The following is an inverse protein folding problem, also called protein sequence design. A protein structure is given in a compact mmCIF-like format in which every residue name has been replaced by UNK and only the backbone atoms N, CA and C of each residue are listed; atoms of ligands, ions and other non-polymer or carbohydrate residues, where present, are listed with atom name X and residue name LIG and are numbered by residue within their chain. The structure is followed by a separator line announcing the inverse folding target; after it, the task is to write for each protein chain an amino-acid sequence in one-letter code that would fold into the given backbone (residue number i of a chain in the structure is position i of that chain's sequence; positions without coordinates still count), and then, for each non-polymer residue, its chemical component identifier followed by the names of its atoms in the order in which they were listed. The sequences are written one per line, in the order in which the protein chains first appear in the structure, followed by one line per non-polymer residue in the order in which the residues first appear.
data_IF_308483991565
#
_entry.id   IF_308483991565
#
_cell.length_a   1.000
_cell.length_b   1.000
_cell.length_c   1.000
_cell.angle_alpha   90.00
_cell.angle_beta   90.00
_cell.angle_gamma   90.00
#
_symmetry.space_group_name_H-M   'P 1'
#
loop_
_entity.id
_entity.type
_entity.pdbx_description
1 polymer ?
#
# COMPACT_ATOMS: atom_id res chain seq x y z
N UNK A 1 -12.47 -3.64 -20.09
CA UNK A 1 -10.87 -3.71 -20.00
C UNK A 1 -10.31 -4.99 -20.85
N UNK A 2 -9.63 -4.74 -22.30
CA UNK A 2 -9.20 -5.64 -23.15
C UNK A 2 -7.87 -6.36 -22.30
N UNK A 3 -7.88 -7.13 -23.33
CA UNK A 3 -6.66 -8.64 -23.07
C UNK A 3 -5.19 -8.27 -22.96
N UNK A 4 -4.91 -7.32 -23.89
CA UNK A 4 -3.74 -6.16 -23.85
C UNK A 4 -3.65 -5.85 -22.54
N UNK A 5 -4.30 -5.10 -22.04
CA UNK A 5 -4.30 -4.39 -21.06
C UNK A 5 -4.47 -5.07 -19.87
N UNK A 6 -4.63 -6.33 -19.71
CA UNK A 6 -4.72 -7.01 -18.83
C UNK A 6 -3.18 -7.66 -18.22
N UNK A 7 -2.66 -7.76 -19.32
CA UNK A 7 -1.36 -8.59 -19.37
C UNK A 7 -0.17 -7.23 -18.75
N UNK A 8 -0.43 -5.93 -19.58
CA UNK A 8 0.24 -4.77 -19.10
C UNK A 8 0.10 -4.62 -17.81
N UNK A 9 -1.22 -4.57 -17.11
CA UNK A 9 -1.20 -4.72 -15.25
C UNK A 9 -0.46 -5.97 -15.06
N UNK A 10 -0.69 -6.93 -15.44
CA UNK A 10 -0.01 -8.13 -14.57
C UNK A 10 1.49 -7.68 -14.95
N UNK A 11 2.03 -7.41 -15.56
CA UNK A 11 3.12 -7.05 -15.50
C UNK A 11 3.94 -6.30 -14.45
N UNK A 12 3.03 -5.08 -14.88
CA UNK A 12 3.49 -3.76 -13.81
C UNK A 12 3.23 -4.65 -11.92
N UNK A 13 2.17 -5.59 -12.10
CA UNK A 13 1.99 -5.90 -10.15
C UNK A 13 3.36 -6.60 -9.86
N UNK A 14 3.96 -7.76 -11.38
CA UNK A 14 5.15 -8.63 -10.56
C UNK A 14 6.44 -7.18 -10.79
N UNK A 15 6.45 -6.62 -11.49
CA UNK A 15 7.92 -5.60 -11.20
C UNK A 15 7.87 -4.83 -9.95
N UNK A 16 6.27 -4.44 -9.69
CA UNK A 16 6.60 -3.76 -8.57
C UNK A 16 6.25 -4.59 -6.76
N UNK A 17 6.59 -5.84 -7.12
CA UNK A 17 6.30 -6.99 -6.23
C UNK A 17 7.95 -7.32 -5.67
N UNK A 18 8.23 -7.05 -4.20
CA UNK A 18 9.32 -7.93 -3.61
C UNK A 18 8.97 -9.19 -3.05
N UNK A 19 9.89 -9.06 -2.54
CA UNK A 19 9.66 -10.32 -1.17
C UNK A 19 9.53 -9.52 0.04
N UNK A 20 9.83 -8.49 0.48
CA UNK A 20 9.27 -7.65 1.44
C UNK A 20 7.94 -7.85 2.18
N UNK A 21 7.02 -7.84 1.59
CA UNK A 21 5.89 -7.88 2.11
C UNK A 21 5.75 -6.49 2.67
N UNK A 22 5.86 -5.73 1.93
CA UNK A 22 5.84 -4.05 2.43
C UNK A 22 4.31 -3.72 2.74
N UNK A 23 3.76 -2.74 3.47
CA UNK A 23 2.15 -2.52 3.09
C UNK A 23 2.97 -0.69 3.39
N UNK A 24 2.22 -0.63 1.98
CA UNK A 24 1.85 1.68 2.09
C UNK A 24 1.01 1.86 2.30
N UNK A 25 0.98 3.19 3.00
CA UNK A 25 0.26 4.20 3.16
C UNK A 25 0.41 5.07 2.33
N UNK A 26 -0.83 5.38 1.33
CA UNK A 26 -1.02 6.74 0.71
C UNK A 26 -2.05 7.82 0.85
N UNK A 27 -1.54 8.67 0.28
CA UNK A 27 -2.86 10.03 0.59
C UNK A 27 -3.42 9.31 -0.55
N UNK A 28 -5.00 10.05 -1.11
CA UNK A 28 -5.84 10.36 -1.69
C UNK A 28 -6.55 11.56 -2.00
N UNK A 29 -7.40 11.44 -2.41
CA UNK A 29 -8.42 12.89 -2.35
C UNK A 29 -9.30 13.12 -1.11
N UNK A 30 -9.82 11.86 -0.36
CA UNK A 30 -10.93 11.76 0.62
C UNK A 30 -10.10 10.86 1.61
N UNK A 31 -9.16 10.93 1.98
CA UNK A 31 -8.39 10.25 2.99
C UNK A 31 -7.17 9.30 2.61
N UNK A 32 -7.18 8.16 2.92
CA UNK A 32 -6.28 7.64 3.17
C UNK A 32 -5.85 5.86 2.68
N UNK A 33 -5.15 5.31 1.54
CA UNK A 33 -5.08 3.92 1.37
C UNK A 33 -3.82 2.87 2.22
N UNK A 34 -4.82 2.49 2.46
CA UNK A 34 -3.47 1.22 3.22
C UNK A 34 -3.61 -0.01 1.91
N UNK A 35 -2.40 -0.08 1.40
CA UNK A 35 -1.69 -1.00 0.39
C UNK A 35 -1.29 -2.21 0.60
N UNK A 36 -1.01 -3.29 0.35
CA UNK A 36 0.25 -4.56 0.35
C UNK A 36 0.62 -4.32 -0.98
N UNK A 37 2.30 -4.27 -0.91
CA UNK A 37 3.22 -4.47 -1.90
C UNK A 37 2.38 -5.32 -3.24
N UNK A 38 2.56 -5.21 -4.29
CA UNK A 38 2.31 -5.40 -5.23
C UNK A 38 0.71 -5.94 -5.87
N UNK A 39 -0.01 -5.54 -4.77
CA UNK A 39 -1.41 -4.95 -4.92
C UNK A 39 -1.82 -3.60 -5.60
N UNK A 40 -2.76 -3.55 -6.79
CA UNK A 40 -3.53 -2.41 -7.27
C UNK A 40 -3.81 -1.67 -6.82
N UNK A 41 -4.58 -2.53 -6.19
CA UNK A 41 -6.24 -1.66 -5.24
C UNK A 41 -5.63 -1.69 -3.59
N UNK A 42 -6.39 -0.39 -3.09
CA UNK A 42 -6.01 -0.31 -1.78
C UNK A 42 -6.68 -1.82 -1.09
N UNK A 43 -6.31 -2.27 0.42
CA UNK A 43 -6.74 -2.80 0.83
C UNK A 43 -7.96 -2.32 1.79
N UNK A 44 -7.48 -1.40 2.41
CA UNK A 44 -8.73 -0.31 2.92
C UNK A 44 -8.50 1.15 2.66
N UNK A 45 -9.44 1.93 2.99
CA UNK A 45 -9.63 3.27 2.76
C UNK A 45 -10.20 3.87 3.71
N UNK A 46 -9.12 4.61 4.34
CA UNK A 46 -9.61 5.17 5.32
C UNK A 46 -9.42 6.47 5.67
N UNK A 47 -10.19 7.33 6.27
CA UNK A 47 -10.36 8.94 6.82
C UNK A 47 -9.02 9.45 7.11
N UNK A 48 -8.13 9.40 8.37
CA UNK A 48 -7.23 9.78 8.61
C UNK A 48 -5.92 8.74 8.52
N UNK A 49 -4.90 9.75 7.99
CA UNK A 49 -3.17 8.82 8.25
C UNK A 49 -3.22 8.03 9.79
N UNK A 50 -3.83 8.20 10.51
CA UNK A 50 -3.39 7.86 11.43
C UNK A 50 -4.20 6.59 11.97
N UNK A 51 -5.55 6.36 11.38
CA UNK A 51 -6.46 5.39 11.41
C UNK A 51 -5.49 4.24 10.46
N UNK A 52 -5.19 4.76 9.37
CA UNK A 52 -4.21 3.77 8.88
C UNK A 52 -3.03 3.40 8.85
N UNK A 53 -2.23 4.08 9.64
CA UNK A 53 -1.47 3.32 10.81
C UNK A 53 -1.97 2.90 11.57
N UNK A 54 -2.62 2.51 12.31
CA UNK A 54 -2.91 2.04 13.06
C UNK A 54 -3.35 0.64 12.40
N UNK A 55 -3.99 0.68 11.78
CA UNK A 55 -4.14 -1.08 11.09
C UNK A 55 -2.84 -1.30 10.38
N UNK A 56 -2.18 -0.53 9.71
CA UNK A 56 -0.81 -0.95 9.42
C UNK A 56 0.06 -2.11 10.14
N UNK A 57 -0.08 -1.18 11.53
CA UNK A 57 0.63 -1.84 12.19
C UNK A 57 0.08 -2.83 13.11
N UNK A 58 -1.28 -3.35 13.00
CA UNK A 58 -1.98 -4.31 13.36
C UNK A 58 -1.66 -5.79 12.41
N UNK A 59 -1.57 -5.20 11.21
CA UNK A 59 -0.96 -6.81 10.02
C UNK A 59 0.56 -6.67 10.21
N UNK A 60 1.49 -5.80 10.77
CA UNK A 60 2.84 -6.39 10.83
C UNK A 60 2.70 -7.12 12.17
N UNK A 61 2.07 -6.89 13.01
CA UNK A 61 1.91 -7.64 14.69
C UNK A 61 1.68 -9.06 14.60
N UNK A 62 0.47 -9.06 13.52
CA UNK A 62 0.22 -10.71 12.85
C UNK A 62 0.71 -11.55 11.85
N UNK A 63 1.90 -10.63 11.54
CA UNK A 63 2.64 -10.98 10.15
C UNK A 63 2.19 -11.21 9.28
N UNK A 64 1.52 -10.60 8.52
CA UNK A 64 0.65 -10.21 7.71
C UNK A 64 1.59 -9.01 6.94
N UNK A 65 2.66 -8.46 6.81
CA UNK A 65 3.14 -7.68 6.75
C UNK A 65 4.84 -7.60 7.44
N UNK A 66 5.86 -6.75 7.15
CA UNK A 66 6.72 -6.83 7.75
C UNK A 66 7.33 -5.63 7.62
N UNK A 67 7.02 -4.38 7.13
CA UNK A 67 7.32 -2.79 7.50
C UNK A 67 5.97 -2.01 6.87
N UNK A 68 6.46 -0.96 7.51
CA UNK A 68 5.27 -0.10 6.73
C UNK A 68 5.79 0.96 6.02
N UNK A 69 5.49 1.99 5.30
CA UNK A 69 6.28 2.59 4.22
C UNK A 69 4.82 4.09 4.14
N UNK A 70 5.00 4.98 4.80
CA UNK A 70 4.00 6.12 5.14
C UNK A 70 4.57 7.39 3.68
N UNK A 71 3.58 7.48 3.08
CA UNK A 71 3.56 8.51 2.14
C UNK A 71 3.50 9.74 2.59
N UNK A 72 3.50 10.68 2.39
CA UNK A 72 3.29 12.23 2.93
C UNK A 72 2.53 12.70 1.69
N UNK A 73 1.47 13.94 1.61
CA UNK A 73 0.65 14.33 1.07
C UNK A 73 1.81 15.30 0.09
N UNK A 74 3.01 15.83 0.56
CA UNK A 74 3.62 16.52 -0.11
C UNK A 74 4.62 15.58 -1.11
N UNK A 75 4.70 14.42 -1.08
CA UNK A 75 5.33 13.31 -2.11
C UNK A 75 6.09 13.04 -0.97
N UNK A 76 6.55 13.24 0.12
CA UNK A 76 7.84 12.93 0.97
C UNK A 76 7.49 11.58 1.63
N UNK A 77 7.96 10.67 2.10
CA UNK A 77 8.08 9.32 2.33
C UNK A 77 9.04 9.09 3.74
N UNK A 78 8.34 8.34 4.75
CA UNK A 78 8.80 8.23 5.96
C UNK A 78 9.05 6.67 6.20
N UNK A 79 9.64 5.84 6.54
CA UNK A 79 9.91 4.79 7.20
C UNK A 79 9.24 4.63 8.49
N UNK A 80 7.98 3.80 8.47
CA UNK A 80 7.94 3.46 9.83
C UNK A 80 8.26 1.97 10.13
N UNK A 81 9.38 1.78 10.86
CA UNK A 81 9.59 0.67 11.32
C UNK A 81 8.94 -0.18 12.65
#
# INVERSE_FOLDING_TARGET
MTTKTKKVQKRLINSAKTNSRRVHITPRQNGWAVRKEGNLQASRILTTQKLAIEIAKEWVDEGNASAVIIHGRNGKFRAAR
#
